data_IF_470823884586
#
_entry.id   IF_470823884586
#
_cell.length_a   1.000
_cell.length_b   1.000
_cell.length_c   1.000
_cell.angle_alpha   90.00
_cell.angle_beta   90.00
_cell.angle_gamma   90.00
#
_symmetry.space_group_name_H-M   'P 1'
#
loop_
_entity.id
_entity.type
_entity.pdbx_description
1 polymer ?
#
# COMPACT_ATOMS: atom_id res chain seq x y z
N UNK A 1 12.74 10.33 -3.83
CA UNK A 1 11.39 9.16 -3.01
C UNK A 1 12.72 7.82 -2.95
N UNK A 2 12.42 7.08 -2.08
CA UNK A 2 13.04 5.97 -2.06
C UNK A 2 13.14 5.22 -3.12
N UNK A 3 11.80 5.19 -4.04
CA UNK A 3 12.08 4.25 -5.20
C UNK A 3 12.58 4.39 -6.05
N UNK A 4 12.63 5.96 -6.51
CA UNK A 4 13.62 6.18 -7.98
C UNK A 4 15.02 6.12 -7.24
N UNK A 5 15.21 5.85 -6.55
CA UNK A 5 16.88 5.60 -6.20
C UNK A 5 16.67 4.23 -5.96
N UNK A 6 16.09 3.40 -5.81
CA UNK A 6 16.37 1.78 -5.91
C UNK A 6 16.08 1.75 -7.51
N UNK A 7 14.97 1.97 -8.40
CA UNK A 7 15.48 1.85 -9.76
C UNK A 7 16.69 2.67 -10.47
N UNK A 8 16.92 3.54 -10.16
CA UNK A 8 18.93 4.02 -10.77
C UNK A 8 19.41 3.29 -9.91
N UNK A 9 19.40 2.61 -9.06
CA UNK A 9 21.05 1.92 -8.76
C UNK A 9 20.72 0.62 -9.71
N UNK A 10 19.42 -0.01 -9.71
CA UNK A 10 19.49 -1.40 -10.22
C UNK A 10 19.50 -1.42 -11.55
N UNK A 11 19.41 0.27 -12.22
CA UNK A 11 19.74 0.47 -14.27
C UNK A 11 21.44 0.36 -13.70
N UNK A 12 22.04 1.56 -12.85
CA UNK A 12 23.50 1.28 -12.72
C UNK A 12 24.07 -0.03 -12.35
N UNK A 13 23.73 -1.25 -11.76
CA UNK A 13 24.12 -2.34 -11.55
C UNK A 13 23.81 -3.19 -12.94
N UNK A 14 22.79 -3.08 -13.63
CA UNK A 14 22.68 -3.62 -15.18
C UNK A 14 23.34 -2.78 -16.37
N UNK A 15 23.60 -1.48 -16.31
CA UNK A 15 24.70 -1.21 -17.13
C UNK A 15 26.27 -1.39 -16.71
N UNK A 16 26.63 -1.54 -15.40
CA UNK A 16 28.01 -1.78 -14.87
C UNK A 16 28.17 -3.30 -15.41
N UNK A 17 27.01 -4.05 -15.41
CA UNK A 17 26.92 -5.56 -15.81
C UNK A 17 27.46 -6.18 -17.34
N UNK A 18 26.77 -4.84 -18.37
CA UNK A 18 26.91 -4.84 -19.45
C UNK A 18 28.29 -4.37 -19.61
N UNK A 19 28.63 -3.37 -19.42
CA UNK A 19 30.38 -2.74 -19.68
C UNK A 19 31.26 -3.61 -19.35
N UNK A 20 31.04 -4.19 -18.02
CA UNK A 20 32.14 -5.68 -17.62
C UNK A 20 32.16 -6.62 -18.52
N UNK A 21 31.28 -6.97 -18.48
CA UNK A 21 31.39 -8.15 -18.86
C UNK A 21 30.82 -8.24 -20.58
N UNK A 22 30.20 -7.39 -21.52
CA UNK A 22 30.06 -7.25 -22.62
C UNK A 22 31.11 -6.32 -23.50
N UNK A 23 31.82 -5.24 -22.82
CA UNK A 23 32.73 -4.25 -23.52
C UNK A 23 34.16 -4.99 -23.26
N UNK A 24 34.22 -5.29 -21.74
CA UNK A 24 35.54 -5.46 -21.33
C UNK A 24 36.06 -6.92 -21.74
N UNK A 25 35.24 -7.57 -21.64
CA UNK A 25 35.46 -9.00 -21.67
C UNK A 25 35.22 -9.40 -22.96
N UNK A 26 34.54 -8.68 -24.01
CA UNK A 26 34.01 -8.97 -25.27
C UNK A 26 32.70 -9.73 -25.12
N UNK A 27 32.17 -10.48 -24.44
CA UNK A 27 30.77 -11.53 -24.30
C UNK A 27 29.35 -10.61 -24.06
N UNK A 28 29.37 -10.46 -25.08
CA UNK A 28 27.88 -9.76 -25.37
C UNK A 28 26.60 -10.94 -24.82
N UNK A 29 27.07 -12.10 -25.47
CA UNK A 29 25.42 -13.14 -24.83
C UNK A 29 25.36 -12.99 -24.11
N UNK A 30 26.20 -14.09 -22.63
CA UNK A 30 26.64 -13.90 -21.31
C UNK A 30 26.03 -12.74 -20.35
N UNK A 31 26.42 -11.30 -20.70
CA UNK A 31 26.50 -10.36 -20.50
C UNK A 31 24.78 -9.53 -20.67
N UNK A 32 23.99 -10.03 -21.58
CA UNK A 32 22.63 -9.94 -21.76
C UNK A 32 22.22 -10.75 -21.05
N UNK A 33 22.33 -12.23 -20.83
CA UNK A 33 21.57 -13.58 -20.32
C UNK A 33 21.70 -12.41 -18.73
N UNK A 34 22.59 -12.05 -17.94
CA UNK A 34 23.13 -11.64 -16.77
C UNK A 34 22.38 -10.18 -16.12
N UNK A 35 21.96 -9.65 -17.59
CA UNK A 35 21.65 -8.31 -17.41
C UNK A 35 20.01 -8.71 -17.13
N UNK A 36 19.65 -9.68 -17.86
CA UNK A 36 18.16 -9.91 -18.17
C UNK A 36 17.45 -10.33 -16.43
N UNK A 37 18.54 -11.52 -16.50
CA UNK A 37 18.46 -12.00 -14.74
C UNK A 37 18.10 -11.16 -13.67
N UNK A 38 19.42 -10.28 -13.23
CA UNK A 38 20.13 -8.91 -12.76
C UNK A 38 18.23 -7.97 -12.14
N UNK A 39 17.82 -7.44 -14.19
CA UNK A 39 16.61 -6.78 -14.24
C UNK A 39 15.07 -7.67 -13.59
N UNK A 40 15.33 -8.41 -13.65
CA UNK A 40 14.00 -9.69 -13.22
C UNK A 40 14.14 -9.95 -12.01
N UNK A 41 14.88 -10.46 -11.05
CA UNK A 41 15.33 -10.68 -9.63
C UNK A 41 15.57 -9.02 -8.54
N UNK A 42 15.54 -8.07 -9.26
CA UNK A 42 15.59 -6.96 -9.34
C UNK A 42 14.35 -6.49 -8.96
N UNK A 43 13.43 -6.23 -9.77
CA UNK A 43 11.99 -6.40 -10.13
C UNK A 43 11.24 -7.11 -9.39
N UNK A 44 11.38 -8.55 -9.08
CA UNK A 44 10.59 -9.05 -8.22
C UNK A 44 10.82 -9.05 -6.61
N UNK A 45 12.08 -8.58 -6.47
CA UNK A 45 12.36 -8.50 -5.03
C UNK A 45 11.31 -6.60 -5.06
N UNK A 46 11.73 -6.13 -5.64
CA UNK A 46 10.79 -4.40 -5.61
C UNK A 46 9.47 -4.72 -4.77
N UNK A 47 8.51 -5.96 -5.91
CA UNK A 47 7.26 -5.61 -5.56
C UNK A 47 6.91 -6.68 -4.82
N UNK A 48 7.65 -8.00 -4.97
CA UNK A 48 6.98 -8.66 -3.66
C UNK A 48 7.94 -8.77 -2.33
N UNK A 49 8.91 -7.65 -2.05
CA UNK A 49 9.29 -7.19 -0.10
C UNK A 49 9.58 -5.65 -0.49
N UNK A 50 9.74 -4.88 -0.91
CA UNK A 50 10.78 -3.47 -1.12
C UNK A 50 9.58 -2.61 -0.85
N UNK A 51 8.13 -2.64 -1.93
CA UNK A 51 7.32 -1.97 -1.82
C UNK A 51 6.99 -1.30 -0.99
N UNK A 52 6.34 -2.35 -0.32
CA UNK A 52 5.36 -2.19 0.97
C UNK A 52 5.89 -1.27 2.41
N UNK A 53 7.51 -2.08 2.37
CA UNK A 53 8.65 -1.70 3.40
C UNK A 53 8.68 0.21 3.10
N UNK A 54 9.23 0.39 2.09
CA UNK A 54 9.24 1.51 0.96
C UNK A 54 8.29 2.63 1.84
N UNK A 55 7.16 2.46 1.11
CA UNK A 55 5.66 3.13 1.24
C UNK A 55 5.62 3.19 2.76
N UNK A 56 5.62 1.65 3.80
CA UNK A 56 5.52 2.09 5.41
C UNK A 56 6.50 2.86 6.10
N UNK A 57 7.92 2.59 5.88
CA UNK A 57 9.03 3.30 6.39
C UNK A 57 9.32 4.47 6.15
N UNK A 58 9.92 4.31 4.37
CA UNK A 58 10.90 5.41 3.85
C UNK A 58 10.10 6.52 2.90
N UNK A 59 8.54 6.53 3.15
CA UNK A 59 7.63 7.36 2.08
C UNK A 59 8.30 7.04 0.97
N UNK A 60 7.97 5.71 0.14
CA UNK A 60 7.77 5.37 -0.79
C UNK A 60 5.87 5.08 -1.19
N UNK A 61 5.56 5.38 -2.41
CA UNK A 61 4.40 5.37 -2.56
C UNK A 61 3.62 4.00 -3.48
N UNK A 62 2.38 3.57 -2.81
CA UNK A 62 1.87 2.63 -3.71
C UNK A 62 -0.01 2.93 -3.86
N UNK A 63 -0.13 2.27 -4.90
CA UNK A 63 -1.27 3.01 -5.70
C UNK A 63 -2.58 1.74 -5.84
N UNK A 64 -3.30 1.81 -5.20
CA UNK A 64 -4.31 1.03 -4.62
C UNK A 64 -5.42 1.01 -4.94
N UNK A 65 -6.35 0.65 -6.22
CA UNK A 65 -8.13 0.89 -6.61
C UNK A 65 -8.97 0.12 -5.71
N UNK A 66 -9.89 1.00 -5.21
CA UNK A 66 -10.84 0.62 -4.64
C UNK A 66 -12.20 -0.10 -5.55
N UNK A 67 -12.32 -1.64 -5.37
CA UNK A 67 -13.42 -2.47 -6.59
C UNK A 67 -14.81 -1.60 -6.11
N UNK A 68 -14.98 -1.56 -7.93
CA UNK A 68 -16.50 -1.00 -7.99
C UNK A 68 -17.48 -0.98 -7.36
N UNK A 69 -18.24 -0.55 -6.96
CA UNK A 69 -19.54 -0.26 -6.43
C UNK A 69 -19.34 -0.36 -4.94
N UNK A 70 -17.74 -0.57 -4.04
CA UNK A 70 -17.36 -0.07 -3.05
C UNK A 70 -16.63 1.19 -2.57
N UNK A 71 -17.23 1.67 -1.30
CA UNK A 71 -16.29 2.75 -0.74
C UNK A 71 -15.41 2.68 0.24
N UNK A 72 -14.55 3.42 0.18
CA UNK A 72 -13.32 3.41 1.04
C UNK A 72 -13.89 3.94 2.40
N UNK A 73 -13.78 3.09 3.53
CA UNK A 73 -13.93 3.91 5.08
C UNK A 73 -12.62 4.16 5.72
N UNK A 74 -11.19 3.00 5.77
CA UNK A 74 -10.28 3.32 6.38
C UNK A 74 -9.00 2.34 6.06
N UNK A 75 -8.20 2.91 6.15
CA UNK A 75 -6.80 1.62 5.64
C UNK A 75 -6.11 1.65 6.69
N UNK A 76 -5.40 1.15 7.50
CA UNK A 76 -3.94 0.53 8.77
C UNK A 76 -3.58 -0.07 8.64
N UNK A 77 -2.30 0.20 9.28
CA UNK A 77 -1.12 -1.11 8.83
C UNK A 77 -1.35 -2.43 9.86
N UNK A 78 -0.88 -3.63 9.50
CA UNK A 78 -0.52 -4.53 10.55
C UNK A 78 0.52 -5.06 10.28
N UNK A 79 1.57 -5.14 11.13
CA UNK A 79 3.27 -5.15 10.59
C UNK A 79 3.38 -4.43 9.48
N UNK A 80 3.70 -5.43 8.23
CA UNK A 80 4.12 -4.77 6.87
C UNK A 80 2.85 -5.28 6.60
N UNK A 81 2.29 -5.39 6.50
CA UNK A 81 0.85 -5.67 5.70
C UNK A 81 -0.05 -4.64 5.73
N UNK A 82 -0.45 -3.84 4.41
CA UNK A 82 -1.63 -3.01 4.73
C UNK A 82 -3.29 -3.55 4.20
N UNK A 83 -3.74 -2.82 5.49
CA UNK A 83 -5.57 -3.37 5.63
C UNK A 83 -6.29 -2.45 5.18
N UNK A 84 -7.72 -2.54 3.75
CA UNK A 84 -7.82 -2.07 4.03
C UNK A 84 -9.47 -2.09 4.11
N UNK A 85 -10.24 -1.54 4.73
CA UNK A 85 -11.66 -1.29 4.99
C UNK A 85 -12.45 -0.75 3.54
N UNK A 86 -13.20 -1.10 3.04
CA UNK A 86 -14.37 -1.20 2.05
C UNK A 86 -15.88 -1.32 2.59
N UNK A 87 -17.01 -0.43 2.35
CA UNK A 87 -18.15 -0.52 2.34
C UNK A 87 -18.59 -1.29 1.14
N UNK A 88 -19.71 -2.16 1.06
CA UNK A 88 -20.39 -2.41 0.20
C UNK A 88 -21.94 -2.11 0.64
N UNK A 89 -22.53 -0.76 -0.22
CA UNK A 89 -23.98 -0.52 0.32
C UNK A 89 -24.87 -1.48 0.08
N UNK A 90 -24.59 -2.27 -1.26
CA UNK A 90 -26.00 -2.80 -2.16
C UNK A 90 -25.72 -4.23 -1.00
N UNK A 91 -25.06 -4.74 -0.56
CA UNK A 91 -24.87 -5.92 0.59
C UNK A 91 -24.69 -5.55 2.19
N UNK A 92 -24.86 -4.35 2.07
CA UNK A 92 -24.55 -4.00 3.96
C UNK A 92 -23.49 -4.11 4.37
N UNK A 93 -22.26 -4.76 3.89
CA UNK A 93 -21.12 -5.60 4.26
C UNK A 93 -19.89 -4.45 4.41
N UNK A 94 -19.04 -4.32 5.44
CA UNK A 94 -17.93 -4.17 5.60
C UNK A 94 -16.83 -4.92 5.35
N UNK A 95 -15.80 -4.89 4.19
CA UNK A 95 -14.47 -5.71 3.89
C UNK A 95 -13.41 -5.24 3.83
N UNK A 96 -12.45 -6.19 4.64
CA UNK A 96 -11.12 -5.54 5.76
C UNK A 96 -10.52 -7.08 4.58
N UNK A 97 -9.65 -6.26 3.44
CA UNK A 97 -8.86 -6.91 2.82
C UNK A 97 -7.12 -6.84 3.05
N UNK A 98 -6.36 -8.14 3.75
CA UNK A 98 -5.25 -7.69 4.01
C UNK A 98 -4.31 -7.74 2.37
N UNK A 99 -3.64 -6.89 1.46
CA UNK A 99 -2.70 -6.46 1.05
C UNK A 99 -1.49 -7.35 2.09
N UNK A 100 -1.12 -7.97 1.24
CA UNK A 100 0.43 -8.48 1.99
C UNK A 100 1.48 -8.50 0.49
N UNK A 101 2.57 -8.63 0.83
CA UNK A 101 3.70 -8.04 -0.11
C UNK A 101 3.52 -8.48 -1.54
N UNK A 102 3.65 -7.88 -2.53
CA UNK A 102 3.59 -8.30 -3.74
C UNK A 102 2.45 -8.22 -4.31
N UNK A 103 1.49 -7.64 -2.98
CA UNK A 103 -0.25 -7.21 -3.62
C UNK A 103 -0.58 -8.59 -3.62
N UNK A 104 -0.68 -9.74 -2.87
CA UNK A 104 -1.11 -10.89 -2.97
C UNK A 104 -2.37 -10.74 -1.80
N UNK A 105 -3.66 -10.70 -1.82
CA UNK A 105 -4.36 -10.31 -0.83
C UNK A 105 -4.19 -12.00 -0.48
N UNK A 106 -3.63 -12.11 0.57
CA UNK A 106 -3.65 -12.75 1.97
C UNK A 106 -5.13 -13.33 2.69
N UNK A 107 -5.52 -12.48 3.26
CA UNK A 107 -6.74 -12.63 4.24
C UNK A 107 -8.03 -11.28 4.33
N UNK A 108 -8.88 -12.16 4.19
CA UNK A 108 -10.38 -11.50 4.07
C UNK A 108 -11.46 -11.34 5.20
N UNK A 109 -11.41 -10.48 5.92
CA UNK A 109 -12.77 -10.24 6.96
C UNK A 109 -13.82 -9.43 6.50
N UNK A 110 -15.30 -10.81 6.57
CA UNK A 110 -16.27 -9.42 5.84
C UNK A 110 -17.16 -9.16 7.44
N UNK A 111 -17.59 -8.27 7.63
CA UNK A 111 -18.81 -7.65 8.57
C UNK A 111 -19.66 -7.28 7.69
N UNK A 112 -21.42 -8.68 8.41
CA UNK A 112 -22.50 -7.94 7.77
C UNK A 112 -23.43 -7.01 9.19
N UNK A 113 -24.12 -6.32 8.20
CA UNK A 113 -25.02 -4.89 8.92
C UNK A 113 -24.10 -3.98 9.57
N UNK A 114 -22.96 -3.99 8.65
CA UNK A 114 -22.03 -2.88 9.25
C UNK A 114 -22.08 -1.49 9.26
N UNK A 115 -23.21 -1.07 8.87
CA UNK A 115 -23.81 0.13 8.76
C UNK A 115 -22.69 1.24 8.87
N UNK A 116 -22.22 1.78 8.13
CA UNK A 116 -20.94 2.93 8.73
C UNK A 116 -21.08 4.28 9.10
N UNK A 117 -22.26 4.64 8.50
CA UNK A 117 -22.92 6.01 9.08
C UNK A 117 -23.53 6.28 10.09
N UNK A 118 -23.25 4.93 10.86
CA UNK A 118 -23.15 5.47 12.60
C UNK A 118 -21.85 6.33 12.96
N UNK A 119 -20.87 6.29 12.47
CA UNK A 119 -19.95 6.90 12.95
C UNK A 119 -19.48 8.58 12.74
N UNK A 120 -20.62 8.77 11.65
CA UNK A 120 -20.76 10.50 11.28
C UNK A 120 -21.68 10.95 12.16
N UNK A 121 -22.74 10.57 12.22
CA UNK A 121 -24.27 10.94 13.36
C UNK A 121 -23.61 11.17 14.96
N UNK A 122 -22.60 11.16 15.53
CA UNK A 122 -21.95 10.92 16.56
C UNK A 122 -21.95 12.83 16.75
N UNK A 123 -21.91 13.48 16.22
CA UNK A 123 -21.09 14.79 16.05
C UNK A 123 -22.55 16.24 16.34
N UNK A 124 -23.80 15.74 15.95
CA UNK A 124 -24.87 17.18 16.15
C UNK A 124 -26.18 16.26 17.03
N UNK A 125 -26.08 16.16 18.03
CA UNK A 125 -27.85 15.71 18.70
C UNK A 125 -26.70 15.85 20.30
N UNK A 126 -27.11 17.09 20.63
CA UNK A 126 -27.10 17.65 22.14
C UNK A 126 -26.30 17.33 22.96
N UNK A 127 -25.69 18.57 22.90
CA UNK A 127 -24.73 18.75 23.73
C UNK A 127 -25.44 19.67 25.06
N UNK A 128 -26.36 19.28 25.75
CA UNK A 128 -27.02 19.54 26.88
C UNK A 128 -26.27 19.71 27.78
N UNK A 129 -25.47 20.76 27.76
CA UNK A 129 -24.82 21.92 28.78
C UNK A 129 -25.91 21.84 30.03
N UNK A 130 -26.09 21.38 31.07
CA UNK A 130 -27.41 22.13 32.38
C UNK A 130 -26.78 23.57 32.54
N UNK A 131 -27.69 24.34 32.27
CA UNK A 131 -27.63 25.55 32.36
C UNK A 131 -27.96 25.43 33.68
N UNK A 132 -26.69 25.75 34.78
CA UNK A 132 -26.58 26.62 36.13
C UNK A 132 -27.14 27.40 36.59
N UNK A 133 -27.40 27.50 37.67
CA UNK A 133 -28.73 28.78 38.03
C UNK A 133 -27.67 29.73 38.11
N UNK A 134 -28.50 31.04 37.27
CA UNK A 134 -27.64 32.09 37.18
C UNK A 134 -28.05 33.18 38.44
N UNK A 135 -27.35 33.47 39.10
CA UNK A 135 -27.83 34.51 40.22
C UNK A 135 -27.53 35.59 39.60
N UNK A 136 -28.59 37.28 40.03
CA UNK A 136 -28.43 37.79 39.73
C UNK A 136 -27.86 38.37 40.69
N UNK A 137 -27.00 39.52 39.89
CA UNK A 137 -26.64 40.27 41.22
C UNK A 137 -27.25 41.95 40.79
#
# INVERSE_FOLDING_TARGET
>A
MITYLYWLVLALVIFAALFGIGVRMGKWKPALIIAVIIWLAGTLLYYFWLEQIFVKRLGGTMNLEVPQGQQHIAATWKGDNLWIENYDPDTNRCIFREYSRGNLLEGQVVIKNCNPLRAGNGGTSGSAIPDGPRTPL
#
